data_IF_385426882288
#
_entry.id   IF_385426882288
#
_cell.length_a   1.000
_cell.length_b   1.000
_cell.length_c   1.000
_cell.angle_alpha   90.00
_cell.angle_beta   90.00
_cell.angle_gamma   90.00
#
_symmetry.space_group_name_H-M   'P 1'
#
loop_
_entity.id
_entity.type
_entity.pdbx_description
1 polymer ?
#
# COMPACT_ATOMS: atom_id res chain seq x y z
N UNK A 1 -9.83 -1.72 12.33
CA UNK A 1 -8.54 -0.70 11.95
C UNK A 1 -8.18 -1.04 11.00
N UNK A 2 -7.40 -1.23 9.80
CA UNK A 2 -7.06 -1.57 8.40
C UNK A 2 -5.98 -0.78 7.86
N UNK A 3 -4.91 -0.89 7.74
CA UNK A 3 -3.97 -0.15 6.56
C UNK A 3 -3.41 -1.02 5.29
N UNK A 4 -3.83 -0.45 4.55
CA UNK A 4 -3.10 -1.12 3.06
C UNK A 4 -2.08 -0.31 2.32
N UNK A 5 -0.90 -0.93 2.51
CA UNK A 5 0.49 -0.28 1.78
C UNK A 5 0.65 -0.84 0.50
N UNK A 6 0.66 0.77 -0.38
CA UNK A 6 1.31 0.54 -1.04
C UNK A 6 2.84 -0.12 -1.66
N UNK A 7 3.57 -0.01 -2.10
CA UNK A 7 4.91 -0.22 -2.19
C UNK A 7 5.70 0.87 -1.59
N UNK A 8 5.77 2.18 -2.59
CA UNK A 8 6.48 3.19 -2.03
C UNK A 8 6.35 3.36 -0.55
N UNK A 9 5.38 3.44 0.34
CA UNK A 9 6.12 3.47 2.00
C UNK A 9 6.54 2.81 2.42
N UNK A 10 6.05 1.44 1.86
CA UNK A 10 7.41 0.15 2.45
C UNK A 10 8.63 0.54 1.75
N UNK A 11 8.95 0.89 0.74
CA UNK A 11 10.00 1.16 0.53
C UNK A 11 10.65 1.99 0.99
N UNK A 12 10.22 3.41 1.48
CA UNK A 12 10.76 4.34 2.08
C UNK A 12 11.25 4.29 3.08
N UNK A 13 10.08 2.91 4.39
CA UNK A 13 10.96 2.58 5.96
C UNK A 13 12.18 1.62 5.25
N UNK A 14 12.34 0.97 4.75
CA UNK A 14 13.11 -0.76 4.50
C UNK A 14 14.50 0.47 3.98
N UNK A 15 14.44 1.62 3.26
CA UNK A 15 15.52 2.15 2.92
C UNK A 15 15.62 3.58 2.97
N UNK A 16 14.87 3.90 4.37
CA UNK A 16 15.23 5.02 5.45
C UNK A 16 14.95 6.52 4.46
N UNK A 17 14.18 6.47 3.91
CA UNK A 17 13.76 7.16 2.81
C UNK A 17 12.84 8.47 3.53
N UNK A 18 12.46 9.31 2.79
CA UNK A 18 11.83 10.53 3.52
C UNK A 18 10.94 9.73 3.45
N UNK A 19 9.97 10.25 4.93
CA UNK A 19 8.77 9.82 5.55
C UNK A 19 8.82 8.62 6.15
N UNK A 20 9.95 8.20 6.10
CA UNK A 20 10.31 6.55 7.22
C UNK A 20 9.50 7.08 8.07
N UNK A 21 9.65 7.43 8.78
CA UNK A 21 8.87 7.72 10.08
C UNK A 21 7.56 7.58 10.57
N UNK A 22 7.02 8.50 9.25
CA UNK A 22 5.72 8.86 9.12
C UNK A 22 4.78 6.99 9.04
N UNK A 23 6.00 6.48 8.38
CA UNK A 23 5.45 4.66 8.13
C UNK A 23 5.79 4.40 9.00
N UNK A 24 6.62 4.40 9.79
CA UNK A 24 6.72 3.36 11.00
C UNK A 24 6.22 3.28 11.81
N UNK A 25 5.89 4.85 12.17
CA UNK A 25 4.14 5.14 13.14
C UNK A 25 3.09 3.82 12.94
N UNK A 26 2.82 3.60 11.29
CA UNK A 26 1.58 2.77 10.98
C UNK A 26 1.90 1.24 11.38
N UNK A 27 3.55 0.87 11.44
CA UNK A 27 3.92 -0.38 11.12
C UNK A 27 3.97 -0.52 12.77
N UNK A 28 4.37 0.14 13.27
CA UNK A 28 4.26 -0.13 14.95
C UNK A 28 3.02 -0.53 15.44
N UNK A 29 1.66 -0.02 14.94
CA UNK A 29 0.44 -0.06 15.21
C UNK A 29 0.22 -1.21 14.99
N UNK A 30 0.58 -1.71 13.66
CA UNK A 30 0.20 -3.16 13.08
C UNK A 30 0.90 -4.09 14.07
N UNK A 31 2.53 -3.58 15.05
CA UNK A 31 2.74 -4.64 15.57
C UNK A 31 2.22 -4.38 16.97
N UNK A 32 1.91 -3.61 17.07
CA UNK A 32 1.19 -4.37 18.60
C UNK A 32 -0.27 -4.28 18.24
N UNK A 33 -0.79 -4.93 17.13
CA UNK A 33 -2.13 -5.48 17.19
C UNK A 33 -3.29 -3.80 17.32
N UNK A 34 -2.91 -2.98 17.17
CA UNK A 34 -3.89 -1.86 17.19
C UNK A 34 -4.58 -1.70 15.53
N UNK A 35 -4.04 -2.65 14.61
CA UNK A 35 -4.42 -2.29 13.01
C UNK A 35 -4.03 -3.75 12.73
N UNK A 36 -4.90 -3.67 11.65
CA UNK A 36 -4.94 -5.16 10.59
C UNK A 36 -3.91 -4.27 9.34
N UNK A 37 -2.59 -4.92 9.29
CA UNK A 37 -1.81 -4.56 8.05
C UNK A 37 -2.00 -4.99 6.98
N UNK A 38 -1.99 -4.84 5.49
CA UNK A 38 -1.80 -5.44 4.43
C UNK A 38 -0.58 -5.18 3.71
N UNK A 39 -0.53 -5.90 2.45
CA UNK A 39 0.17 -5.19 1.18
C UNK A 39 -0.36 -6.32 -0.08
N UNK A 40 -0.86 -5.72 -1.30
CA UNK A 40 -1.38 -6.71 -1.94
C UNK A 40 -0.47 -8.05 -2.71
N UNK A 41 -0.23 -8.62 -3.30
CA UNK A 41 0.36 -9.66 -3.98
C UNK A 41 1.34 -8.56 -5.09
N UNK A 42 0.73 -7.89 -5.75
CA UNK A 42 1.08 -7.05 -6.85
C UNK A 42 2.39 -6.21 -6.47
N UNK A 43 1.76 -5.61 -5.40
CA UNK A 43 2.46 -4.56 -4.04
C UNK A 43 3.86 -5.06 -3.79
N UNK A 44 3.64 -5.93 -3.81
CA UNK A 44 4.51 -7.14 -2.77
C UNK A 44 5.93 -7.06 -3.98
N UNK A 45 5.47 -7.75 -5.11
CA UNK A 45 6.35 -8.05 -6.01
C UNK A 45 6.58 -6.83 -6.28
N UNK A 46 6.22 -5.38 -6.62
CA UNK A 46 6.51 -4.08 -6.68
C UNK A 46 7.53 -4.29 -6.03
N UNK A 47 7.48 -3.74 -4.74
CA UNK A 47 8.61 -3.98 -3.37
C UNK A 47 9.54 -4.52 -3.47
N UNK A 48 9.84 -6.05 -4.17
CA UNK A 48 10.49 -6.85 -4.23
C UNK A 48 11.84 -6.96 -5.20
N UNK A 49 10.67 -6.21 -6.29
CA UNK A 49 11.79 -5.96 -7.42
C UNK A 49 12.50 -4.80 -7.49
N UNK A 50 11.67 -3.92 -7.01
CA UNK A 50 12.77 -2.60 -6.75
C UNK A 50 13.65 -2.57 -5.59
N UNK A 51 13.68 -2.82 -4.52
CA UNK A 51 14.28 -3.54 -3.52
C UNK A 51 15.64 -3.94 -3.95
N UNK A 52 14.88 -5.40 -4.97
CA UNK A 52 16.60 -6.59 -5.54
C UNK A 52 17.03 -5.57 -6.51
N UNK A 53 16.67 -4.62 -7.23
CA UNK A 53 17.69 -3.33 -8.18
C UNK A 53 18.35 -2.61 -7.07
N UNK A 54 17.67 -2.38 -5.98
CA UNK A 54 18.47 -1.37 -5.25
C UNK A 54 19.61 -1.63 -4.16
N UNK A 55 19.43 -2.93 -4.17
CA UNK A 55 20.40 -3.61 -3.09
C UNK A 55 20.65 -5.06 -3.60
N UNK A 56 19.85 -5.79 -3.34
CA UNK A 56 19.78 -7.42 -4.16
C UNK A 56 18.63 -8.49 -3.76
N UNK A 57 18.85 -9.22 -4.15
CA UNK A 57 17.73 -10.15 -3.62
C UNK A 57 17.34 -10.49 -2.59
N UNK A 58 18.22 -11.03 -1.93
CA UNK A 58 19.03 -11.24 -0.66
C UNK A 58 17.91 -10.59 0.35
N UNK A 59 18.71 -9.14 0.26
CA UNK A 59 18.57 -7.75 1.10
C UNK A 59 16.99 -7.90 0.64
N UNK A 60 16.32 -7.94 -0.54
CA UNK A 60 15.09 -7.93 -0.55
C UNK A 60 14.07 -8.43 0.39
N UNK A 61 14.91 -10.27 0.30
CA UNK A 61 13.82 -10.74 1.06
C UNK A 61 13.78 -11.11 2.50
N UNK A 62 15.07 -10.13 2.63
CA UNK A 62 14.76 -9.92 4.43
C UNK A 62 14.21 -9.03 5.22
N UNK A 63 14.22 -8.26 3.85
CA UNK A 63 13.30 -6.75 4.47
C UNK A 63 11.59 -7.20 4.14
N UNK A 64 11.29 -8.26 3.31
CA UNK A 64 10.28 -8.56 3.54
C UNK A 64 9.76 -9.48 4.66
N UNK A 65 10.96 -10.18 5.00
CA UNK A 65 10.93 -11.17 6.37
C UNK A 65 10.82 -10.08 7.44
N UNK A 66 11.57 -8.77 7.51
CA UNK A 66 11.01 -8.09 8.58
C UNK A 66 9.78 -7.47 8.37
N UNK A 67 9.03 -7.03 7.34
CA UNK A 67 7.79 -6.70 7.51
C UNK A 67 6.80 -7.38 7.62
N UNK A 68 6.99 -9.28 7.10
CA UNK A 68 5.92 -10.13 7.89
C UNK A 68 6.20 -10.26 9.52
N UNK A 69 7.08 -9.84 9.95
CA UNK A 69 7.79 -9.84 11.59
C UNK A 69 6.71 -8.99 11.95
N UNK A 70 7.01 -7.69 11.61
CA UNK A 70 6.17 -6.89 11.92
C UNK A 70 4.30 -6.59 12.22
N UNK A 71 3.77 -8.36 11.30
CA UNK A 71 2.50 -8.33 10.88
C UNK A 71 2.06 -7.71 9.89
N UNK A 72 2.60 -7.49 8.60
CA UNK A 72 1.98 -7.10 7.58
C UNK A 72 2.07 -8.68 7.02
N UNK A 73 0.24 -8.31 6.51
CA UNK A 73 0.36 -9.68 5.89
C UNK A 73 0.31 -9.55 4.26
N UNK A 74 -0.04 -10.67 3.51
CA UNK A 74 -0.34 -10.03 1.92
C UNK A 74 -1.42 -10.34 1.77
N UNK A 75 -2.09 -9.72 0.93
CA UNK A 75 -3.69 -9.50 0.64
C UNK A 75 -3.75 -10.29 -0.90
N UNK A 76 -4.48 -11.10 -0.85
CA UNK A 76 -4.57 -12.13 -2.23
C UNK A 76 -5.95 -11.38 -2.89
N UNK A 77 -5.32 -11.00 -4.10
CA UNK A 77 -5.68 -10.13 -5.62
C UNK A 77 -6.53 -11.62 -6.24
N UNK A 78 -6.58 -12.35 -5.61
CA UNK A 78 -7.41 -13.45 -7.01
C UNK A 78 -9.10 -12.63 -6.40
N UNK A 79 -9.55 -12.59 -7.62
CA UNK A 79 -10.87 -12.01 -8.19
C UNK A 79 -10.58 -10.79 -8.17
N UNK A 80 -9.65 -9.89 -7.87
CA UNK A 80 -9.97 -8.31 -7.71
C UNK A 80 -9.15 -7.83 -9.50
N UNK A 81 -9.18 -8.59 -10.00
CA UNK A 81 -8.55 -8.28 -11.46
C UNK A 81 -9.59 -7.80 -12.48
N UNK A 82 -10.65 -8.03 -12.14
CA UNK A 82 -11.71 -7.33 -13.19
C UNK A 82 -11.77 -5.83 -12.88
N UNK A 83 -12.07 -5.46 -11.58
CA UNK A 83 -12.17 -4.36 -10.95
C UNK A 83 -11.05 -3.45 -11.08
N UNK A 84 -9.87 -4.15 -10.66
CA UNK A 84 -8.62 -3.22 -11.26
C UNK A 84 -8.14 -2.78 -12.74
N UNK A 85 -8.56 -3.52 -13.31
CA UNK A 85 -9.16 -3.18 -14.70
C UNK A 85 -9.70 -1.87 -15.13
N UNK A 86 -11.05 -2.25 -14.69
CA UNK A 86 -11.96 -1.44 -14.51
C UNK A 86 -11.65 0.18 -14.06
N UNK A 87 -11.07 0.53 -12.85
CA UNK A 87 -10.08 1.28 -12.32
C UNK A 87 -9.11 1.86 -13.30
N UNK A 88 -8.36 1.13 -13.87
CA UNK A 88 -7.44 1.56 -14.67
C UNK A 88 -7.99 2.34 -15.98
N UNK A 89 -9.24 1.83 -16.67
CA UNK A 89 -9.98 2.26 -17.73
C UNK A 89 -10.46 3.94 -17.54
N UNK A 90 -10.87 4.00 -16.06
CA UNK A 90 -11.61 5.05 -15.85
C UNK A 90 -10.79 6.12 -15.40
N UNK A 91 -9.49 5.89 -14.51
CA UNK A 91 -8.85 6.79 -14.06
C UNK A 91 -7.54 6.73 -14.09
N UNK A 92 -6.97 5.65 -15.24
CA UNK A 92 -5.50 5.67 -15.55
C UNK A 92 -4.09 5.62 -14.72
N UNK A 93 -4.65 4.91 -13.24
CA UNK A 93 -3.42 4.67 -12.31
C UNK A 93 -2.46 4.02 -13.05
N UNK A 94 -1.46 3.75 -12.73
CA UNK A 94 -0.13 2.28 -13.35
C UNK A 94 -1.10 1.29 -12.50
N UNK A 95 -0.72 -0.25 -13.33
CA UNK A 95 -1.58 -1.60 -12.73
C UNK A 95 -0.96 -1.46 -11.01
N UNK A 96 -0.31 -1.64 -11.09
CA UNK A 96 -0.07 -1.55 -9.38
C UNK A 96 -0.43 -0.57 -8.36
N UNK A 97 -0.51 0.70 -9.14
CA UNK A 97 -1.77 1.28 -8.13
C UNK A 97 -3.09 1.21 -8.59
N UNK A 98 -3.74 0.53 -9.62
CA UNK A 98 -5.01 0.11 -9.52
C UNK A 98 -5.12 -1.40 -8.54
N UNK A 99 -4.02 -1.97 -8.93
CA UNK A 99 -4.38 -3.23 -7.49
C UNK A 99 -4.52 -2.53 -6.02
N UNK A 100 -3.78 -1.85 -5.87
CA UNK A 100 -3.76 -0.80 -4.12
C UNK A 100 -4.93 -0.71 -3.48
N UNK A 101 -5.36 0.14 -5.01
CA UNK A 101 -6.80 0.55 -4.78
C UNK A 101 -7.99 -0.40 -4.55
N UNK A 102 -8.41 -1.02 -5.50
CA UNK A 102 -8.95 -1.98 -5.31
C UNK A 102 -8.80 -2.84 -4.18
N UNK A 103 -7.55 -3.56 -3.68
CA UNK A 103 -7.34 -4.05 -2.35
C UNK A 103 -7.80 -3.35 -1.21
N UNK A 104 -7.70 -2.41 -1.32
CA UNK A 104 -8.52 -1.28 -0.15
C UNK A 104 -10.09 -1.27 -0.22
N UNK A 105 -10.78 -1.20 -1.19
CA UNK A 105 -12.28 -0.92 -1.66
C UNK A 105 -12.80 -2.67 -1.38
N UNK A 106 -11.75 -3.45 -1.48
CA UNK A 106 -12.48 -5.06 -1.45
C UNK A 106 -12.33 -5.10 0.27
N UNK A 107 -11.43 -4.16 1.48
CA UNK A 107 -11.45 -4.44 2.40
C UNK A 107 -12.30 -3.65 3.03
N UNK A 108 -12.36 -2.32 2.48
CA UNK A 108 -13.48 -1.27 3.26
C UNK A 108 -15.41 -2.09 2.50
N UNK A 109 -15.34 -2.75 1.53
CA UNK A 109 -16.99 -2.68 1.25
C UNK A 109 -16.93 -4.30 1.99
N UNK A 110 -16.11 -4.89 2.71
CA UNK A 110 -16.50 -5.86 3.55
C UNK A 110 -15.95 -5.83 5.18
N UNK A 111 -15.46 -4.58 5.42
CA UNK A 111 -15.58 -4.24 6.85
C UNK A 111 -16.20 -3.49 7.42
N UNK A 112 -17.54 -3.52 8.33
CA UNK A 112 -18.61 -2.77 8.73
C UNK A 112 -17.92 -1.60 9.40
N UNK A 113 -17.22 -1.70 9.81
CA UNK A 113 -16.80 -0.62 10.71
C UNK A 113 -15.88 0.58 9.80
N UNK A 114 -16.09 -0.08 8.64
CA UNK A 114 -15.19 0.98 7.61
C UNK A 114 -14.40 2.01 7.62
N UNK A 115 -13.15 1.40 8.73
CA UNK A 115 -12.05 1.84 8.87
C UNK A 115 -10.73 1.02 8.06
N UNK A 116 -10.82 1.72 6.74
CA UNK A 116 -9.78 1.67 6.01
C UNK A 116 -8.80 2.32 5.80
N UNK A 117 -7.77 2.08 5.42
CA UNK A 117 -6.85 3.57 5.53
C UNK A 117 -6.07 2.71 4.21
N UNK A 118 -5.65 3.42 2.73
CA UNK A 118 -4.93 2.91 1.60
C UNK A 118 -3.38 4.32 1.84
N UNK A 119 -2.51 3.66 2.52
CA UNK A 119 -1.29 4.05 2.28
C UNK A 119 -0.14 4.66 1.31
N UNK A 120 -0.30 5.66 1.02
CA UNK A 120 0.33 5.73 -0.69
C UNK A 120 1.17 6.78 -0.40
N UNK A 121 2.47 7.25 -1.31
CA UNK A 121 3.58 8.19 -1.56
C UNK A 121 2.73 9.28 -2.50
N UNK A 122 3.96 10.22 -2.96
CA UNK A 122 3.87 11.21 -3.83
C UNK A 122 3.30 11.00 -5.34
N UNK A 123 3.06 10.06 -5.99
CA UNK A 123 2.77 9.96 -7.03
C UNK A 123 1.53 10.82 -7.52
N UNK A 124 1.33 10.64 -8.90
CA UNK A 124 0.21 11.60 -9.33
C UNK A 124 -0.86 10.52 -9.65
N UNK A 125 -0.78 9.07 -9.81
CA UNK A 125 -1.74 8.45 -9.70
C UNK A 125 -3.16 8.25 -8.97
N UNK A 126 -2.51 8.82 -7.63
CA UNK A 126 -4.02 8.48 -6.39
C UNK A 126 -4.40 10.55 -6.56
N UNK A 127 -4.07 11.03 -7.32
CA UNK A 127 -4.73 12.52 -7.41
C UNK A 127 -6.23 12.12 -7.68
N UNK A 128 -6.33 11.87 -8.36
CA UNK A 128 -7.90 11.31 -9.08
C UNK A 128 -8.36 10.87 -7.64
N UNK A 129 -8.12 9.95 -6.99
CA UNK A 129 -8.93 9.34 -5.98
C UNK A 129 -9.36 9.92 -4.75
N UNK A 130 -8.50 10.69 -4.34
CA UNK A 130 -8.35 11.90 -3.23
C UNK A 130 -9.61 12.91 -3.81
N UNK A 131 -9.91 13.59 -5.33
CA UNK A 131 -10.88 14.29 -4.93
C UNK A 131 -12.44 13.07 -5.79
N UNK A 132 -12.81 11.91 -5.48
CA UNK A 132 -13.49 11.49 -6.15
C UNK A 132 -14.46 10.21 -4.90
N UNK A 133 -15.61 10.91 -5.23
CA UNK A 133 -16.33 10.09 -3.82
C UNK A 133 -16.58 8.57 -3.66
N UNK A 134 -16.46 8.11 -2.85
CA UNK A 134 -16.21 7.11 -2.61
C UNK A 134 -14.76 6.14 -2.73
N UNK A 135 -13.76 6.92 -2.65
CA UNK A 135 -12.45 7.24 -2.74
C UNK A 135 -11.60 7.70 -2.05
N UNK A 136 -11.89 9.01 -1.48
CA UNK A 136 -11.29 10.24 -0.65
C UNK A 136 -11.22 9.61 0.63
N UNK A 137 -12.15 8.91 1.05
CA UNK A 137 -11.65 8.47 2.48
C UNK A 137 -11.07 7.71 3.41
N UNK A 138 -10.42 6.68 2.01
CA UNK A 138 -9.56 5.57 1.94
C UNK A 138 -7.97 6.26 1.54
N UNK A 139 -7.54 7.18 1.26
CA UNK A 139 -6.14 7.64 0.78
C UNK A 139 -5.44 8.64 1.47
N UNK A 140 -4.65 7.64 2.13
CA UNK A 140 -4.00 8.82 2.72
C UNK A 140 -2.28 8.79 2.36
N UNK A 141 -1.75 10.25 2.06
CA UNK A 141 -0.14 10.33 1.94
C UNK A 141 0.57 10.22 3.24
N UNK A 142 2.13 9.15 2.81
CA UNK A 142 2.86 9.03 3.87
C UNK A 142 3.99 10.25 3.97
N UNK A 143 3.83 11.07 2.98
CA UNK A 143 4.64 11.97 2.33
C UNK A 143 4.16 13.30 1.32
N UNK A 144 4.72 14.41 1.28
CA UNK A 144 4.60 15.42 0.31
C UNK A 144 4.95 15.43 -1.00
N UNK A 145 4.05 15.82 -2.47
CA UNK A 145 4.17 15.54 -3.66
C UNK A 145 5.47 16.33 -3.74
N UNK A 146 5.35 17.73 -3.31
CA UNK A 146 6.09 18.65 -3.14
C UNK A 146 7.70 18.14 -3.02
N UNK A 147 8.08 17.38 -1.94
CA UNK A 147 8.81 16.73 -1.18
C UNK A 147 10.33 16.86 -2.26
#
# INVERSE_FOLDING_TARGET
MTVVFDAEPLLAFSFDEQGAGEVERWLDQVYDGELDGYVSTINLAEFRYIAAREASGEQADAHINDLREMGVSEYNIDGLWEYASDLKATYSPSIGDAYAVAAAKDLDSNDQQRNVTLLVGAVDDYDVFEDTEGFVHLIERFRDQSA
#
